data_IF_245272727617
#
_entry.id   IF_245272727617
#
_cell.length_a   1.000
_cell.length_b   1.000
_cell.length_c   1.000
_cell.angle_alpha   90.00
_cell.angle_beta   90.00
_cell.angle_gamma   90.00
#
_symmetry.space_group_name_H-M   'P 1'
#
loop_
_entity.id
_entity.type
_entity.pdbx_description
1 polymer ?
#
# COMPACT_ATOMS: atom_id res chain seq x y z
N UNK A 1 -8.88 13.21 -6.22
CA UNK A 1 -8.96 11.94 -5.54
C UNK A 1 -9.18 11.26 -6.71
N UNK A 2 -8.99 10.56 -6.60
CA UNK A 2 -9.77 9.46 -7.77
C UNK A 2 -10.93 9.00 -6.93
N UNK A 3 -12.53 8.88 -7.84
CA UNK A 3 -13.14 8.54 -7.25
C UNK A 3 -13.66 6.91 -7.30
N UNK A 4 -14.41 6.07 -5.64
CA UNK A 4 -13.95 5.21 -5.60
C UNK A 4 -14.95 4.27 -6.57
N UNK A 5 -15.10 4.37 -7.30
CA UNK A 5 -15.48 3.46 -8.71
C UNK A 5 -14.16 3.06 -9.36
N UNK A 6 -13.40 4.47 -9.62
CA UNK A 6 -12.10 4.27 -10.37
C UNK A 6 -11.35 3.33 -9.95
N UNK A 7 -11.03 3.12 -8.40
CA UNK A 7 -10.65 2.63 -7.40
C UNK A 7 -10.87 1.16 -7.74
N UNK A 8 -12.14 1.14 -7.45
CA UNK A 8 -12.66 -0.42 -8.07
C UNK A 8 -12.15 -0.83 -9.20
N UNK A 9 -12.70 -0.50 -10.50
CA UNK A 9 -12.06 -0.73 -11.17
C UNK A 9 -10.75 -0.66 -11.53
N UNK A 10 -9.79 -0.31 -11.08
CA UNK A 10 -8.40 -0.52 -10.71
C UNK A 10 -8.01 -2.12 -10.27
N UNK A 11 -8.66 -1.83 -9.26
CA UNK A 11 -7.75 -3.21 -8.82
C UNK A 11 -8.52 -4.54 -9.05
N UNK A 12 -9.73 -4.66 -10.18
CA UNK A 12 -10.52 -5.69 -10.51
C UNK A 12 -9.58 -5.69 -11.92
N UNK A 13 -9.15 -4.86 -12.65
CA UNK A 13 -8.43 -5.08 -14.04
C UNK A 13 -6.83 -5.51 -13.23
N UNK A 14 -6.25 -4.83 -12.11
CA UNK A 14 -4.87 -5.23 -11.60
C UNK A 14 -5.20 -7.09 -11.36
N UNK A 15 -6.56 -7.35 -10.47
CA UNK A 15 -6.58 -8.49 -10.55
C UNK A 15 -6.91 -9.88 -11.93
N UNK A 16 -7.20 -9.00 -12.62
CA UNK A 16 -7.34 -9.94 -14.00
C UNK A 16 -5.98 -10.15 -14.45
N UNK A 17 -5.41 -9.11 -14.83
CA UNK A 17 -4.18 -9.14 -15.54
C UNK A 17 -2.97 -9.92 -14.43
N UNK A 18 -3.30 -10.78 -13.46
CA UNK A 18 -2.44 -11.26 -12.26
C UNK A 18 -2.78 -12.48 -12.55
N UNK A 19 -4.34 -12.65 -12.60
CA UNK A 19 -4.72 -14.53 -13.14
C UNK A 19 -4.42 -14.49 -14.67
N UNK A 20 -4.07 -13.55 -15.70
CA UNK A 20 -4.05 -13.80 -17.00
C UNK A 20 -2.19 -14.51 -16.89
N UNK A 21 -1.66 -14.05 -16.16
CA UNK A 21 -0.22 -14.68 -15.78
C UNK A 21 -0.63 -16.50 -15.34
N UNK A 22 -0.64 -17.32 -15.89
CA UNK A 22 -0.94 -18.76 -16.44
C UNK A 22 0.98 -19.17 -16.08
N UNK A 23 1.82 -18.68 -15.85
CA UNK A 23 3.07 -19.39 -15.91
C UNK A 23 3.22 -19.52 -14.04
N UNK A 24 3.61 -20.76 -14.57
CA UNK A 24 4.06 -21.56 -12.41
C UNK A 24 5.07 -21.42 -12.20
N UNK A 25 6.52 -20.34 -12.84
CA UNK A 25 7.32 -20.11 -12.58
C UNK A 25 7.99 -18.67 -12.54
N UNK A 26 6.95 -17.39 -12.51
CA UNK A 26 7.34 -16.40 -12.44
C UNK A 26 7.27 -15.74 -11.21
N UNK A 27 8.19 -14.91 -10.90
CA UNK A 27 8.35 -13.75 -10.18
C UNK A 27 7.21 -12.86 -10.22
N UNK A 28 6.04 -12.33 -9.71
CA UNK A 28 5.40 -11.09 -10.17
C UNK A 28 5.88 -10.31 -8.78
N UNK A 29 6.11 -8.80 -9.37
CA UNK A 29 6.21 -7.77 -9.45
C UNK A 29 5.27 -6.45 -9.70
N UNK A 30 4.21 -5.92 -8.87
CA UNK A 30 3.53 -5.16 -9.22
C UNK A 30 4.59 -3.92 -8.54
N UNK A 31 4.39 -3.00 -8.86
CA UNK A 31 5.07 -2.01 -8.47
C UNK A 31 4.21 -0.27 -9.05
N UNK A 32 3.72 0.71 -8.03
CA UNK A 32 3.23 1.58 -8.53
C UNK A 32 3.24 2.59 -7.12
N UNK A 33 2.50 3.64 -7.20
CA UNK A 33 2.20 4.35 -6.10
C UNK A 33 0.76 4.15 -5.56
N UNK A 34 -0.16 3.49 -4.62
CA UNK A 34 -0.98 2.78 -4.27
C UNK A 34 -1.95 3.97 -3.32
N UNK A 35 -1.17 5.15 -3.28
CA UNK A 35 -1.38 6.52 -2.31
C UNK A 35 -2.19 5.84 -0.77
N UNK A 36 -1.40 4.76 -0.32
CA UNK A 36 -1.95 3.92 0.92
C UNK A 36 -1.18 4.06 1.71
N UNK A 37 -1.52 4.05 2.92
CA UNK A 37 -1.28 4.02 4.39
C UNK A 37 -1.11 2.54 5.01
N UNK A 38 -0.14 1.94 4.91
CA UNK A 38 -0.78 0.37 5.48
C UNK A 38 -0.37 0.91 6.99
N UNK A 39 0.21 1.85 7.52
CA UNK A 39 0.42 1.59 9.08
C UNK A 39 1.40 0.54 9.74
N UNK A 40 1.07 0.53 10.77
CA UNK A 40 2.38 -0.23 11.85
C UNK A 40 1.74 -1.63 11.71
N UNK A 41 2.41 -2.84 11.63
CA UNK A 41 1.80 -3.97 12.00
C UNK A 41 1.07 -4.41 13.34
N UNK A 42 -0.27 -5.10 13.16
CA UNK A 42 -0.73 -5.10 14.56
C UNK A 42 -0.93 -6.83 14.33
N UNK A 43 -0.22 -7.31 15.32
CA UNK A 43 -0.06 -8.79 15.39
C UNK A 43 -1.35 -9.34 15.86
N UNK A 44 -2.11 -9.27 16.36
CA UNK A 44 -3.63 -9.70 16.44
C UNK A 44 -4.41 -9.86 15.10
N UNK A 45 -4.33 -8.50 13.88
CA UNK A 45 -5.25 -8.33 12.91
C UNK A 45 -5.21 -8.05 12.03
N UNK A 46 -3.35 -8.04 11.79
CA UNK A 46 -3.24 -8.14 10.14
C UNK A 46 -2.42 -9.17 9.59
N UNK A 47 -2.32 -8.90 8.52
CA UNK A 47 -2.25 -10.48 8.03
C UNK A 47 -0.68 -10.90 7.53
N UNK A 48 -0.29 -12.21 6.61
CA UNK A 48 1.27 -12.46 6.46
C UNK A 48 1.92 -11.63 5.33
N UNK A 49 0.78 -10.90 4.48
CA UNK A 49 1.07 -10.00 3.38
C UNK A 49 1.58 -8.56 4.21
N UNK A 50 1.60 -8.35 4.92
CA UNK A 50 2.46 -6.80 5.66
C UNK A 50 3.73 -7.57 6.44
N UNK A 51 4.92 -6.67 6.06
CA UNK A 51 6.28 -6.61 6.57
C UNK A 51 6.08 -6.23 8.46
N UNK A 52 7.09 -6.53 9.11
CA UNK A 52 7.24 -6.19 10.31
C UNK A 52 7.21 -4.83 10.70
N UNK A 53 7.91 -3.78 9.85
CA UNK A 53 8.53 -2.83 9.61
C UNK A 53 7.65 -1.16 8.86
N UNK A 54 6.15 -1.75 8.67
CA UNK A 54 5.33 -0.42 8.76
C UNK A 54 5.13 0.29 9.51
N UNK A 55 4.86 1.80 8.54
CA UNK A 55 4.92 2.89 9.28
C UNK A 55 3.59 3.78 9.11
N UNK A 56 3.35 4.87 10.06
CA UNK A 56 2.16 5.53 9.99
C UNK A 56 1.16 4.75 10.87
N UNK A 57 -0.30 5.76 10.40
CA UNK A 57 -1.49 5.03 10.69
C UNK A 57 -2.29 4.73 9.85
N UNK A 58 -2.68 3.55 9.79
CA UNK A 58 -3.30 2.81 8.82
C UNK A 58 -4.23 3.61 8.24
N UNK A 59 -4.64 3.88 6.77
CA UNK A 59 -6.13 4.53 6.09
C UNK A 59 -6.80 3.41 5.40
N UNK A 60 -8.04 3.90 4.88
CA UNK A 60 -8.82 2.79 4.48
C UNK A 60 -8.45 2.15 2.95
N UNK A 61 -7.67 2.93 2.66
CA UNK A 61 -6.88 2.89 1.00
C UNK A 61 -5.53 1.90 1.65
N UNK A 62 -5.27 1.85 2.50
CA UNK A 62 -4.09 1.07 3.33
C UNK A 62 -4.78 -0.60 3.22
N UNK A 63 -5.92 -0.27 4.12
CA UNK A 63 -6.53 -1.63 4.17
C UNK A 63 -7.28 -2.53 3.57
N UNK A 64 -7.85 -1.82 2.18
CA UNK A 64 -8.04 -2.01 0.93
C UNK A 64 -6.80 -2.81 0.21
N UNK A 65 -5.76 -2.04 -0.29
CA UNK A 65 -4.45 -2.88 -0.21
C UNK A 65 -3.76 -4.20 0.33
N UNK A 66 -4.00 -4.18 1.93
CA UNK A 66 -3.70 -5.35 2.55
C UNK A 66 -4.50 -6.78 1.79
N UNK A 67 -5.83 -6.22 1.88
CA UNK A 67 -6.62 -6.71 1.95
C UNK A 67 -6.46 -7.97 0.31
N UNK A 68 -6.30 -6.92 -0.92
CA UNK A 68 -5.79 -7.03 -2.36
C UNK A 68 -4.66 -8.04 -2.14
N UNK A 69 -3.67 -7.84 -1.27
CA UNK A 69 -2.59 -8.73 -1.76
C UNK A 69 -2.42 -9.87 -0.48
N UNK A 70 -3.28 -10.13 0.59
CA UNK A 70 -4.17 -11.78 0.84
C UNK A 70 -3.77 -12.07 -0.22
N UNK A 71 -5.44 -11.67 -0.44
CA UNK A 71 -6.46 -12.28 -1.41
C UNK A 71 -5.70 -12.84 -2.81
N UNK A 72 -4.64 -12.16 -3.46
CA UNK A 72 -3.57 -12.71 -4.22
C UNK A 72 -2.32 -13.17 -3.85
N UNK A 73 -2.48 -13.62 -2.70
CA UNK A 73 -0.81 -14.00 -1.84
C UNK A 73 0.34 -13.34 -2.08
N UNK A 74 0.28 -11.98 -1.99
CA UNK A 74 1.33 -10.54 -2.61
C UNK A 74 2.01 -10.73 -1.36
N UNK A 75 3.12 -10.18 -1.52
CA UNK A 75 3.70 -8.80 0.13
C UNK A 75 4.18 -7.95 -0.47
N UNK A 76 3.60 -6.89 0.96
CA UNK A 76 3.94 -5.84 0.70
C UNK A 76 5.40 -5.60 1.03
N UNK A 77 6.11 -5.00 0.27
CA UNK A 77 7.67 -5.35 0.05
C UNK A 77 7.68 -3.67 1.05
N UNK A 78 6.96 -2.87 0.53
CA UNK A 78 7.68 -1.40 1.20
C UNK A 78 7.34 -1.95 3.36
N UNK A 79 6.57 -2.74 3.78
CA UNK A 79 6.63 -2.92 4.83
C UNK A 79 7.71 -4.04 5.29
N UNK A 80 8.40 -4.37 4.71
CA UNK A 80 9.67 -5.20 4.83
C UNK A 80 11.00 -4.70 5.21
N UNK A 81 11.04 -3.86 4.81
CA UNK A 81 12.41 -2.88 4.94
C UNK A 81 12.53 -1.80 5.93
N UNK A 82 12.65 -1.98 7.00
CA UNK A 82 12.77 -0.99 8.01
C UNK A 82 13.94 0.45 7.65
N UNK A 83 12.71 1.01 6.44
CA UNK A 83 13.31 2.46 6.43
C UNK A 83 13.96 3.39 7.50
N UNK A 84 14.97 4.23 7.53
CA UNK A 84 15.12 5.10 8.53
C UNK A 84 14.07 6.39 8.49
N UNK A 85 14.01 6.67 9.68
CA UNK A 85 12.45 7.61 9.57
C UNK A 85 13.29 9.03 8.63
N UNK A 86 14.25 9.10 8.55
CA UNK A 86 15.01 10.12 7.89
C UNK A 86 14.73 9.98 6.16
N UNK A 87 14.33 9.01 5.70
CA UNK A 87 14.37 8.33 4.03
C UNK A 87 12.87 8.35 3.63
N UNK A 88 11.97 8.36 4.69
CA UNK A 88 10.42 8.20 4.24
C UNK A 88 9.98 9.92 3.42
N UNK A 89 9.65 9.68 2.44
CA UNK A 89 8.80 10.98 1.63
C UNK A 89 7.55 11.15 2.46
N UNK A 90 7.66 12.00 3.42
CA UNK A 90 6.34 12.43 4.26
C UNK A 90 5.77 13.17 3.62
N UNK A 91 4.56 12.41 2.90
CA UNK A 91 3.71 13.75 2.40
C UNK A 91 2.91 14.53 3.79
N UNK A 92 3.76 15.81 4.12
CA UNK A 92 3.35 16.64 4.98
C UNK A 92 1.79 17.31 3.71
N UNK A 93 0.88 17.37 4.76
CA UNK A 93 -0.25 17.85 3.98
C UNK A 93 0.21 19.17 3.79
N UNK A 94 -0.77 20.40 2.75
CA UNK A 94 -0.30 21.45 2.39
C UNK A 94 -0.39 22.51 3.46
N UNK A 95 -1.00 22.39 4.41
CA UNK A 95 -1.34 23.36 5.74
C UNK A 95 -0.41 23.85 6.27
N UNK A 96 0.74 23.53 6.48
CA UNK A 96 1.81 24.41 7.51
C UNK A 96 2.67 25.35 6.64
N UNK A 97 2.08 25.79 5.39
CA UNK A 97 3.30 27.02 4.52
C UNK A 97 2.34 27.83 4.80
N UNK A 98 1.33 28.13 4.92
CA UNK A 98 0.27 29.25 5.29
C UNK A 98 0.12 30.03 6.74
N UNK A 99 0.65 29.30 7.87
CA UNK A 99 0.92 29.88 9.00
C UNK A 99 2.24 30.61 9.58
N UNK A 100 3.33 30.68 8.78
CA UNK A 100 4.74 31.50 8.51
C UNK A 100 4.38 32.62 7.96
N UNK A 101 3.74 33.24 7.55
CA UNK A 101 3.80 34.90 7.29
C UNK A 101 2.50 35.51 7.86
N UNK A 102 2.97 36.08 8.80
CA UNK A 102 2.24 37.04 9.65
C UNK A 102 3.61 37.76 10.57
#
# INVERSE_FOLDING_TARGET
MDDDEDVEIFYKELGKALDEDKSKYNIVIVMGDFNAKIGKKDKHSDTQSMGPFGTGEKNVRGERLINFAEERNLIIANTLLQNSEKRMWNNQEPDRLYNDIR
#
